data_IF_275030544703
#
_entry.id   IF_275030544703
#
_cell.length_a   1.000
_cell.length_b   1.000
_cell.length_c   1.000
_cell.angle_alpha   90.00
_cell.angle_beta   90.00
_cell.angle_gamma   90.00
#
_symmetry.space_group_name_H-M   'P 1'
#
loop_
_entity.id
_entity.type
_entity.pdbx_description
1 polymer ?
#
# COMPACT_ATOMS: atom_id res chain seq x y z
N UNK A 1 13.28 -18.32 17.84
CA UNK A 1 11.81 -17.97 16.56
C UNK A 1 12.98 -17.83 15.41
N UNK A 2 12.75 -18.30 14.83
CA UNK A 2 13.44 -18.11 12.87
C UNK A 2 13.01 -17.48 12.66
N UNK A 3 13.93 -16.23 12.35
CA UNK A 3 13.05 -15.61 11.13
C UNK A 3 13.41 -15.69 9.60
N UNK A 4 12.14 -15.82 9.57
CA UNK A 4 11.89 -16.02 8.00
C UNK A 4 12.02 -15.36 7.13
N UNK A 5 12.84 -14.54 6.23
CA UNK A 5 13.02 -13.37 5.30
C UNK A 5 12.52 -13.54 3.91
N UNK A 6 11.81 -13.38 2.89
CA UNK A 6 11.79 -13.79 2.19
C UNK A 6 12.29 -12.51 1.19
N UNK A 7 13.30 -12.33 0.77
CA UNK A 7 14.01 -11.45 -0.26
C UNK A 7 13.27 -11.32 -1.21
N UNK A 8 12.47 -9.81 -2.36
CA UNK A 8 12.53 -10.48 -3.84
C UNK A 8 10.88 -9.45 -4.05
N UNK A 9 10.10 -9.43 -4.72
CA UNK A 9 8.70 -9.07 -4.94
C UNK A 9 8.06 -10.17 -5.45
N UNK A 10 6.46 -10.15 -4.81
CA UNK A 10 6.12 -11.26 -5.53
C UNK A 10 4.77 -10.61 -6.37
N UNK A 11 4.55 -11.37 -6.99
CA UNK A 11 3.65 -10.67 -8.30
C UNK A 11 2.05 -11.30 -8.39
N UNK A 12 1.28 -10.88 -7.43
CA UNK A 12 -0.36 -11.64 -7.16
C UNK A 12 -1.37 -10.58 -7.72
N UNK A 13 -2.33 -11.97 -8.26
CA UNK A 13 -3.06 -11.09 -9.26
C UNK A 13 -2.88 -9.86 -10.20
N UNK A 14 -2.15 -9.63 -10.48
CA UNK A 14 -1.10 -8.36 -11.11
C UNK A 14 -0.79 -7.48 -10.75
N UNK A 15 -0.75 -7.48 -9.24
CA UNK A 15 -0.14 -6.29 -7.99
C UNK A 15 1.22 -6.69 -7.59
N UNK A 16 1.91 -6.09 -7.68
CA UNK A 16 3.77 -6.11 -7.37
C UNK A 16 3.40 -5.85 -5.83
N UNK A 17 3.90 -6.94 -4.91
CA UNK A 17 3.87 -7.04 -3.79
C UNK A 17 5.56 -6.63 -3.00
N UNK A 18 5.52 -5.75 -2.21
CA UNK A 18 7.42 -5.61 -2.00
C UNK A 18 7.03 -5.46 -0.54
N UNK A 19 8.08 -5.91 0.42
CA UNK A 19 8.25 -5.76 1.70
C UNK A 19 10.21 -5.46 2.01
N UNK A 20 10.12 -4.24 3.09
CA UNK A 20 11.60 -3.72 3.28
C UNK A 20 12.00 -5.05 3.53
N UNK A 21 11.77 -6.03 4.73
CA UNK A 21 12.10 -6.92 5.63
C UNK A 21 12.12 -8.26 5.20
N UNK A 22 10.65 -8.72 4.62
CA UNK A 22 10.21 -9.69 4.09
C UNK A 22 9.65 -10.94 4.88
N UNK A 23 9.18 -9.83 6.03
CA UNK A 23 7.82 -10.72 7.12
C UNK A 23 6.85 -11.07 7.00
N UNK A 24 6.33 -12.65 7.45
CA UNK A 24 5.34 -13.42 6.99
C UNK A 24 3.96 -12.37 7.16
N UNK A 25 3.93 -11.96 8.27
CA UNK A 25 2.86 -11.16 8.73
C UNK A 25 2.87 -10.12 7.80
N UNK A 26 3.59 -9.51 7.37
CA UNK A 26 3.23 -8.35 6.74
C UNK A 26 3.22 -8.89 5.31
N UNK A 27 3.55 -9.45 4.67
CA UNK A 27 3.30 -10.53 3.56
C UNK A 27 2.17 -11.36 3.38
N UNK A 28 1.78 -11.32 4.54
CA UNK A 28 0.36 -12.36 4.28
C UNK A 28 -1.06 -11.10 4.41
N UNK A 29 -0.81 -9.54 5.13
CA UNK A 29 -1.59 -8.76 5.37
C UNK A 29 -1.70 -8.47 3.74
N UNK A 30 -0.50 -8.22 3.03
CA UNK A 30 -0.36 -7.53 1.36
C UNK A 30 -1.01 -8.61 0.58
N UNK A 31 -0.85 -10.10 0.84
CA UNK A 31 -1.75 -11.16 -0.11
C UNK A 31 -3.60 -11.18 0.55
N UNK A 32 -4.16 -11.14 1.14
CA UNK A 32 -4.77 -10.83 1.76
C UNK A 32 -5.63 -9.43 1.27
N UNK A 33 -5.06 -8.79 0.83
CA UNK A 33 -5.18 -7.51 0.45
C UNK A 33 -5.41 -8.13 -1.65
N UNK A 34 -4.46 -8.92 -2.04
CA UNK A 34 -4.34 -8.52 -2.98
C UNK A 34 -5.97 -9.63 -3.70
N UNK A 35 -5.72 -11.05 -2.87
CA UNK A 35 -6.96 -11.67 -3.10
C UNK A 35 -8.24 -11.39 -2.57
N UNK A 36 -8.51 -9.88 -1.78
CA UNK A 36 -9.88 -9.29 -1.77
C UNK A 36 -9.59 -8.43 -2.84
N UNK A 37 -8.72 -7.88 -3.05
CA UNK A 37 -9.05 -6.70 -4.43
C UNK A 37 -9.49 -7.39 -5.72
N UNK A 38 -8.66 -8.56 -6.00
CA UNK A 38 -9.21 -9.13 -7.38
C UNK A 38 -11.01 -9.92 -7.13
N UNK A 39 -10.79 -10.47 -5.69
CA UNK A 39 -12.83 -10.36 -5.57
C UNK A 39 -13.40 -9.20 -5.85
N UNK A 40 -13.21 -8.21 -5.37
CA UNK A 40 -14.06 -7.10 -5.79
C UNK A 40 -13.96 -6.10 -6.80
N UNK A 41 -12.95 -7.34 -7.83
CA UNK A 41 -12.66 -6.64 -9.45
C UNK A 41 -11.85 -5.14 -9.50
N UNK A 42 -10.91 -5.27 -8.41
CA UNK A 42 -10.44 -3.37 -8.36
C UNK A 42 -8.79 -3.94 -8.65
N UNK A 43 -8.52 -4.82 -8.51
CA UNK A 43 -6.54 -5.41 -8.62
C UNK A 43 -6.34 -4.98 -9.65
N UNK A 44 -6.94 -4.40 -10.95
CA UNK A 44 -6.24 -4.05 -12.19
C UNK A 44 -6.10 -2.45 -12.19
N UNK A 45 -6.13 -1.64 -11.01
CA UNK A 45 -6.42 -0.63 -10.45
C UNK A 45 -5.32 -0.53 -9.93
N UNK A 46 -4.16 -1.28 -9.23
CA UNK A 46 -3.44 -1.18 -8.27
C UNK A 46 -2.07 -1.75 -9.04
N UNK A 47 -0.83 -1.31 -8.85
CA UNK A 47 0.29 -1.69 -9.29
C UNK A 47 0.86 -1.95 -8.65
N UNK A 48 1.06 -1.48 -7.16
CA UNK A 48 2.27 -2.08 -6.50
C UNK A 48 1.44 -2.30 -5.00
N UNK A 49 1.75 -2.73 -3.85
CA UNK A 49 1.78 -3.03 -2.26
C UNK A 49 3.20 -3.00 -2.13
N UNK A 50 3.77 -1.64 -1.47
CA UNK A 50 5.00 -1.54 -0.46
C UNK A 50 4.86 -1.57 1.06
N UNK A 51 5.43 -2.51 1.94
CA UNK A 51 5.61 -2.40 3.43
C UNK A 51 6.84 -1.80 3.97
N UNK A 52 6.51 -1.10 4.56
CA UNK A 52 7.72 -0.08 5.34
C UNK A 52 7.65 -1.12 6.45
N UNK A 53 8.59 -2.18 6.67
CA UNK A 53 8.02 -2.96 8.24
C UNK A 53 8.83 -1.59 9.51
N UNK A 54 9.32 -0.62 9.33
CA UNK A 54 10.05 -0.04 10.29
C UNK A 54 8.86 1.30 10.55
N UNK A 55 8.04 1.31 9.38
CA UNK A 55 6.98 2.54 9.51
C UNK A 55 5.86 1.92 10.45
N UNK A 56 5.65 0.26 9.84
CA UNK A 56 4.39 -0.48 10.03
C UNK A 56 3.54 0.08 9.23
N UNK A 57 3.55 0.35 8.03
CA UNK A 57 2.59 1.35 6.97
C UNK A 57 3.03 0.49 5.25
N UNK A 58 2.13 -0.18 4.94
CA UNK A 58 1.40 -0.45 3.57
C UNK A 58 1.41 0.93 2.41
N UNK A 59 2.09 1.09 1.53
CA UNK A 59 2.16 2.52 0.31
C UNK A 59 1.08 1.61 -0.54
N UNK A 60 0.05 1.67 -1.33
CA UNK A 60 -0.79 1.10 -2.20
C UNK A 60 -0.38 2.10 -3.14
N UNK A 61 0.02 1.71 -4.35
CA UNK A 61 0.21 2.22 -6.06
C UNK A 61 -0.68 2.22 -6.64
N UNK A 62 -1.54 2.97 -6.97
CA UNK A 62 -2.57 3.13 -7.97
C UNK A 62 -2.37 3.55 -9.47
N UNK A 63 -2.76 2.66 -10.18
CA UNK A 63 -2.68 3.31 -11.84
C UNK A 63 -3.44 4.36 -12.44
N UNK A 64 -4.26 4.69 -11.02
CA UNK A 64 -5.10 5.83 -11.76
C UNK A 64 -4.82 7.23 -10.89
N UNK A 65 -4.69 8.34 -11.64
CA UNK A 65 -4.29 9.56 -9.99
C UNK A 65 -6.10 9.39 -9.39
N UNK A 66 -5.82 9.38 -8.32
CA UNK A 66 -7.31 9.81 -7.38
C UNK A 66 -7.59 10.85 -7.18
N UNK A 67 -8.99 10.82 -7.51
CA UNK A 67 -9.96 12.64 -7.18
C UNK A 67 -10.30 12.16 -6.76
N UNK A 68 -11.09 13.25 -5.78
CA UNK A 68 -11.93 12.79 -4.53
C UNK A 68 -12.91 12.78 -4.99
N UNK A 69 -13.79 11.46 -3.76
CA UNK A 69 -14.86 10.95 -4.24
C UNK A 69 -14.82 9.87 -5.60
N UNK A 70 -14.05 9.41 -6.03
CA UNK A 70 -13.43 8.55 -6.68
C UNK A 70 -13.85 7.27 -6.53
N UNK A 71 -15.27 5.94 -7.06
CA UNK A 71 -15.71 5.25 -6.78
C UNK A 71 -14.53 4.11 -6.69
N UNK A 72 -13.37 3.81 -7.50
CA UNK A 72 -12.13 3.04 -8.19
C UNK A 72 -11.61 3.39 -6.53
N UNK A 73 -11.18 4.94 -6.52
CA UNK A 73 -10.29 4.98 -4.80
C UNK A 73 -11.09 4.30 -3.56
N UNK A 74 -12.33 4.55 -3.92
CA UNK A 74 -12.57 4.55 -2.28
C UNK A 74 -13.53 3.16 -2.23
N UNK A 75 -13.05 2.48 -3.13
CA UNK A 75 -13.35 0.69 -3.47
C UNK A 75 -11.95 -0.09 -3.03
N UNK A 76 -10.73 0.55 -3.65
CA UNK A 76 -9.38 -0.04 -3.29
C UNK A 76 -9.26 0.48 -1.71
N UNK A 77 -9.66 2.07 -0.87
CA UNK A 77 -9.63 1.94 0.20
C UNK A 77 -10.63 1.11 1.19
N UNK A 78 -11.55 0.62 0.25
CA UNK A 78 -12.27 -0.35 1.74
C UNK A 78 -12.17 -1.74 1.69
N UNK A 79 -11.16 -1.84 0.42
CA UNK A 79 -9.93 -3.13 0.45
C UNK A 79 -9.37 -2.99 1.43
N UNK A 80 -8.32 -2.35 1.46
CA UNK A 80 -7.30 -1.73 2.14
C UNK A 80 -8.40 -1.81 3.64
N UNK A 81 -8.48 -1.26 4.01
CA UNK A 81 -8.98 -1.02 5.37
C UNK A 81 -9.43 -2.48 5.94
N UNK A 82 -9.94 -3.56 5.36
CA UNK A 82 -10.37 -4.87 5.68
C UNK A 82 -9.08 -5.76 5.75
N UNK A 83 -7.97 -5.44 5.06
CA UNK A 83 -6.95 -6.31 5.03
C UNK A 83 -5.38 -5.89 5.85
N UNK A 84 -5.40 -4.57 5.40
CA UNK A 84 -4.22 -3.96 6.01
C UNK A 84 -3.87 -3.10 7.37
N UNK A 85 -3.51 -3.55 7.92
CA UNK A 85 -3.33 -2.87 9.60
C UNK A 85 -3.15 -1.36 9.45
N UNK A 86 -1.83 -1.15 8.80
CA UNK A 86 -1.62 0.56 8.50
C UNK A 86 -1.49 0.84 7.17
N UNK A 87 -2.36 1.75 6.07
CA UNK A 87 -1.80 2.17 4.90
C UNK A 87 -1.81 3.53 4.50
N UNK A 88 -1.09 3.59 3.29
CA UNK A 88 -1.54 5.16 2.55
C UNK A 88 -1.78 5.01 1.26
N UNK A 89 -2.28 5.18 0.20
CA UNK A 89 -2.52 5.33 -0.83
C UNK A 89 -1.97 6.34 -1.80
N UNK A 90 -1.44 5.76 -2.52
CA UNK A 90 -0.69 7.62 -3.33
C UNK A 90 -1.64 8.29 -4.15
N UNK A 91 -1.54 9.55 -4.11
CA UNK A 91 -2.01 10.55 -4.82
C UNK A 91 -3.63 11.21 -3.59
N UNK A 92 -3.61 10.30 -2.79
CA UNK A 92 -4.15 10.75 -1.70
C UNK A 92 -3.33 11.58 -0.50
N UNK A 93 -3.77 12.98 -1.09
CA UNK A 93 -3.10 13.69 -0.16
C UNK A 93 -3.64 13.97 1.52
N UNK A 94 -4.90 12.96 1.88
CA UNK A 94 -5.04 13.30 3.45
C UNK A 94 -4.41 11.58 3.69
N UNK A 95 -3.47 12.04 4.75
CA UNK A 95 -2.79 10.97 5.38
C UNK A 95 -4.25 9.99 6.33
N UNK A 96 -4.67 8.94 5.88
CA UNK A 96 -5.04 8.44 6.34
C UNK A 96 -4.59 7.46 7.78
N UNK A 97 -4.67 7.54 8.99
CA UNK A 97 -4.07 6.72 10.33
C UNK A 97 -5.72 6.62 11.09
N UNK A 98 -5.86 5.38 10.71
CA UNK A 98 -7.32 4.90 11.84
C UNK A 98 -6.63 4.89 13.30
N UNK A 99 -7.13 5.48 14.33
CA UNK A 99 -6.85 6.16 15.74
C UNK A 99 -6.91 7.03 15.92
N UNK A 100 -6.58 8.23 15.38
CA UNK A 100 -7.12 9.80 16.16
C UNK A 100 -6.50 10.64 14.97
N UNK A 101 -7.48 11.71 14.53
CA UNK A 101 -6.75 12.79 14.05
C UNK A 101 -5.66 13.43 14.13
N UNK A 102 -4.74 13.59 13.60
CA UNK A 102 -3.73 14.61 13.74
C UNK A 102 -4.12 16.02 12.36
N UNK A 103 -3.98 16.73 13.25
CA UNK A 103 -3.35 17.95 12.25
C UNK A 103 -2.91 17.89 10.55
N UNK A 104 -3.38 18.26 9.68
CA UNK A 104 -2.46 18.54 8.64
C UNK A 104 -1.23 18.67 8.88
N UNK A 105 -0.11 18.10 7.84
CA UNK A 105 1.27 18.76 7.73
C UNK A 105 1.24 20.33 7.13
N UNK A 106 1.94 20.75 7.28
CA UNK A 106 1.46 22.75 7.01
C UNK A 106 2.41 22.72 5.26
N UNK A 107 1.64 23.42 4.71
CA UNK A 107 2.15 23.68 3.27
C UNK A 107 4.09 23.60 2.95
N UNK A 108 4.30 22.50 2.33
CA UNK A 108 5.84 22.69 1.77
C UNK A 108 6.59 20.94 2.33
N UNK A 109 5.53 20.19 2.91
CA UNK A 109 6.27 19.03 3.12
C UNK A 109 6.34 18.11 1.74
N UNK A 110 7.38 17.81 1.63
CA UNK A 110 7.79 17.28 0.28
C UNK A 110 6.90 15.91 0.00
N UNK A 111 6.19 15.66 -1.15
CA UNK A 111 5.62 14.52 -1.54
C UNK A 111 6.59 13.41 -2.06
N UNK A 112 5.78 12.02 -1.74
CA UNK A 112 6.83 10.78 -1.53
C UNK A 112 6.34 10.42 -3.34
N UNK A 113 7.53 10.72 -4.42
CA UNK A 113 6.97 9.89 -5.48
C UNK A 113 8.50 9.98 -6.21
N UNK A 114 9.48 9.58 -5.77
CA UNK A 114 10.97 8.82 -6.21
C UNK A 114 11.30 7.63 -5.91
N UNK A 115 10.81 6.72 -5.90
CA UNK A 115 11.32 5.56 -5.74
C UNK A 115 11.55 4.56 -6.57
N UNK A 116 12.01 5.12 -8.21
CA UNK A 116 12.49 4.57 -9.19
C UNK A 116 13.84 4.28 -9.28
N UNK A 117 14.75 4.89 -7.96
CA UNK A 117 16.09 5.26 -7.94
C UNK A 117 16.85 4.11 -7.32
N UNK A 118 16.01 3.05 -6.82
CA UNK A 118 16.78 1.98 -5.44
C UNK A 118 16.25 0.51 -5.96
N UNK A 119 15.61 0.78 -7.40
CA UNK A 119 15.65 -0.83 -7.99
C UNK A 119 16.50 -0.74 -9.14
N UNK A 120 17.60 -0.15 -9.28
CA UNK A 120 18.36 0.03 -10.19
C UNK A 120 20.39 -0.39 -9.52
N UNK A 121 20.15 -1.04 -8.49
CA UNK A 121 21.18 -1.84 -7.84
C UNK A 121 21.44 -3.04 -7.43
#
# INVERSE_FOLDING_TARGET
MEKFEVEGALLVHGITLLTRHGRLNEIREMIDFADLAKTQGVAKYVSAVWYDSNASVAEIECHITPEPCDPVFNAVEAVALRTLTTFRIEGDTGDYQWGRRKPRPRAGAPVPGAWHEWARR
#
